data_IF_841026146951
#
_entry.id   IF_841026146951
#
_cell.length_a   1.000
_cell.length_b   1.000
_cell.length_c   1.000
_cell.angle_alpha   90.00
_cell.angle_beta   90.00
_cell.angle_gamma   90.00
#
_symmetry.space_group_name_H-M   'P 1'
#
loop_
_entity.id
_entity.type
_entity.pdbx_description
1 polymer ?
#
# COMPACT_ATOMS: atom_id res chain seq x y z
N UNK A 1 -1.87 -16.83 -23.32
CA UNK A 1 -2.10 -16.64 -22.05
C UNK A 1 -2.16 -14.89 -21.56
N UNK A 2 -2.50 -14.32 -20.93
CA UNK A 2 -2.45 -12.99 -20.05
C UNK A 2 -1.62 -13.35 -19.39
N UNK A 3 0.20 -12.93 -19.35
CA UNK A 3 1.31 -12.86 -18.32
C UNK A 3 0.99 -12.61 -16.94
N UNK A 4 0.27 -11.69 -16.69
CA UNK A 4 -0.29 -11.59 -15.46
C UNK A 4 -1.25 -12.67 -14.80
N UNK A 5 -1.82 -13.46 -15.56
CA UNK A 5 -2.60 -14.62 -15.24
C UNK A 5 -2.22 -15.61 -14.47
N UNK A 6 -0.83 -16.04 -15.66
CA UNK A 6 0.12 -16.99 -15.02
C UNK A 6 0.83 -16.21 -13.77
N UNK A 7 1.48 -15.43 -13.61
CA UNK A 7 1.77 -14.95 -12.50
C UNK A 7 1.11 -14.59 -11.24
N UNK A 8 -0.03 -14.86 -11.63
CA UNK A 8 -1.42 -14.48 -10.69
C UNK A 8 -1.61 -16.34 -9.70
N UNK A 9 -1.50 -17.40 -10.79
CA UNK A 9 -1.40 -18.48 -10.51
C UNK A 9 0.03 -18.87 -9.37
N UNK A 10 1.10 -18.23 -9.59
CA UNK A 10 1.90 -18.79 -9.21
C UNK A 10 2.35 -18.29 -8.18
N UNK A 11 1.68 -16.96 -7.36
CA UNK A 11 2.10 -16.09 -6.22
C UNK A 11 1.31 -16.96 -4.94
N UNK A 12 0.45 -17.57 -5.00
CA UNK A 12 0.34 -18.40 -3.72
C UNK A 12 1.66 -19.85 -3.52
N UNK A 13 1.83 -20.06 -4.13
CA UNK A 13 3.37 -21.12 -4.36
C UNK A 13 4.26 -20.26 -3.82
N UNK A 14 4.50 -18.91 -4.34
CA UNK A 14 6.02 -18.58 -4.17
C UNK A 14 5.50 -17.74 -2.53
N UNK A 15 4.40 -17.48 -1.83
CA UNK A 15 4.33 -17.35 -0.85
C UNK A 15 4.14 -18.52 -0.18
N UNK A 16 3.94 -19.53 0.27
CA UNK A 16 3.73 -20.68 0.83
C UNK A 16 5.58 -20.83 0.48
N UNK A 17 5.90 -21.50 -0.38
CA UNK A 17 7.55 -21.70 -0.32
C UNK A 17 8.32 -20.69 0.53
N UNK A 18 8.20 -19.25 0.50
CA UNK A 18 8.63 -18.37 1.43
C UNK A 18 8.23 -18.57 2.91
N UNK A 19 7.19 -19.47 2.92
CA UNK A 19 6.68 -19.13 4.40
C UNK A 19 6.00 -18.28 5.27
N UNK A 20 5.61 -17.20 4.63
CA UNK A 20 5.56 -16.15 4.87
C UNK A 20 3.83 -16.02 5.38
N UNK A 21 3.59 -15.23 6.47
CA UNK A 21 2.43 -15.24 7.20
C UNK A 21 1.89 -14.18 7.58
N UNK A 22 0.70 -13.68 8.05
CA UNK A 22 0.72 -13.20 9.04
C UNK A 22 0.28 -11.67 8.10
N UNK A 23 0.79 -10.72 9.02
CA UNK A 23 0.44 -9.31 7.81
C UNK A 23 1.75 -8.73 7.00
N UNK A 24 1.20 -8.82 5.50
CA UNK A 24 2.32 -8.80 4.14
C UNK A 24 1.98 -7.47 3.80
N UNK A 25 2.90 -6.66 3.69
CA UNK A 25 3.05 -5.12 3.17
C UNK A 25 3.43 -5.95 1.68
N UNK A 26 2.72 -4.95 0.79
CA UNK A 26 2.59 -5.14 -0.77
C UNK A 26 3.35 -4.38 -1.43
N UNK A 27 3.94 -4.00 -1.82
CA UNK A 27 4.55 -2.61 -2.62
C UNK A 27 4.06 -2.61 -3.86
N UNK A 28 3.27 -1.52 -4.07
CA UNK A 28 2.90 -1.32 -5.78
C UNK A 28 3.53 -0.33 -6.58
N UNK A 29 3.99 0.16 -7.15
CA UNK A 29 4.71 1.15 -7.97
C UNK A 29 4.66 1.04 -9.36
N UNK A 30 5.02 2.26 -10.39
CA UNK A 30 4.62 2.75 -11.62
C UNK A 30 5.82 3.20 -12.11
N UNK A 31 6.43 2.67 -13.20
CA UNK A 31 7.99 3.14 -13.68
C UNK A 31 7.39 3.34 -14.81
N UNK A 32 7.69 4.82 -15.66
CA UNK A 32 7.16 5.17 -16.86
C UNK A 32 8.81 4.56 -17.21
N UNK A 33 8.72 3.88 -18.46
CA UNK A 33 10.09 3.60 -19.12
C UNK A 33 9.63 4.66 -20.35
N UNK A 34 10.81 4.60 -21.41
CA UNK A 34 11.24 5.16 -22.38
C UNK A 34 10.13 4.82 -23.46
N UNK A 35 9.71 6.21 -24.36
CA UNK A 35 8.48 5.74 -25.80
C UNK A 35 6.75 5.51 -24.87
N UNK A 36 6.45 6.41 -23.84
CA UNK A 36 5.30 5.93 -22.84
C UNK A 36 4.97 4.71 -22.20
N UNK A 37 5.92 3.71 -22.62
CA UNK A 37 5.76 1.99 -21.52
C UNK A 37 5.32 2.84 -20.46
N UNK A 38 4.42 1.91 -20.00
CA UNK A 38 4.23 2.30 -18.65
C UNK A 38 4.31 0.63 -17.59
N UNK A 39 5.35 -0.03 -16.88
CA UNK A 39 5.06 -0.80 -15.87
C UNK A 39 4.91 -0.70 -14.78
N UNK A 40 3.97 -1.54 -14.32
CA UNK A 40 3.54 -1.64 -13.07
C UNK A 40 3.97 -3.06 -12.81
N UNK A 41 4.23 -2.98 -11.21
CA UNK A 41 4.84 -3.90 -9.73
C UNK A 41 4.45 -4.06 -9.43
N UNK A 42 4.16 -5.34 -8.78
CA UNK A 42 4.11 -5.47 -7.41
C UNK A 42 4.99 -6.40 -6.43
N UNK A 43 5.69 -5.92 -5.80
CA UNK A 43 6.70 -7.06 -4.88
C UNK A 43 6.06 -7.21 -2.77
N UNK A 44 6.81 -7.96 -2.73
CA UNK A 44 6.59 -8.55 -1.02
C UNK A 44 8.37 -8.68 -0.71
N UNK A 45 8.48 -7.96 0.52
CA UNK A 45 9.77 -7.51 1.26
C UNK A 45 9.88 -9.28 2.17
N UNK A 46 10.95 -9.76 1.57
CA UNK A 46 11.55 -10.79 1.97
C UNK A 46 13.10 -11.00 2.33
N UNK A 47 12.96 -11.16 3.29
CA UNK A 47 14.43 -11.25 3.82
C UNK A 47 15.46 -10.04 3.26
N UNK A 48 15.07 -9.00 3.53
CA UNK A 48 15.51 -7.75 3.04
C UNK A 48 15.52 -7.05 1.70
N UNK A 49 15.17 -8.25 0.39
CA UNK A 49 14.57 -8.13 -0.73
C UNK A 49 13.18 -8.11 -1.00
N UNK A 50 12.93 -7.11 -2.61
CA UNK A 50 11.51 -6.97 -2.70
C UNK A 50 11.62 -8.66 -3.68
N UNK A 51 10.94 -9.59 -3.22
CA UNK A 51 10.70 -10.42 -3.78
C UNK A 51 9.37 -10.17 -5.20
N UNK A 52 9.35 -10.14 -6.23
CA UNK A 52 8.61 -9.71 -7.17
C UNK A 52 7.07 -11.05 -6.88
N UNK A 53 6.12 -10.23 -7.08
CA UNK A 53 4.81 -10.74 -7.04
C UNK A 53 3.93 -11.10 -8.39
N UNK A 54 4.30 -9.72 -9.12
CA UNK A 54 3.22 -9.08 -10.72
C UNK A 54 4.17 -8.44 -11.38
N UNK A 55 4.33 -8.70 -12.48
CA UNK A 55 4.39 -7.10 -13.11
C UNK A 55 3.58 -6.88 -14.26
N UNK A 56 3.55 -5.88 -15.05
CA UNK A 56 2.76 -5.65 -15.84
C UNK A 56 2.98 -4.51 -16.99
N UNK A 57 3.40 -4.97 -17.83
CA UNK A 57 4.62 -3.87 -18.88
C UNK A 57 2.74 -3.63 -19.87
N UNK A 58 2.39 -2.42 -19.81
CA UNK A 58 1.78 -1.84 -21.17
C UNK A 58 2.20 -0.92 -22.20
N UNK A 59 2.00 -1.11 -23.36
CA UNK A 59 2.20 0.12 -24.31
C UNK A 59 1.00 1.78 -24.44
N UNK A 60 1.38 2.18 -24.58
CA UNK A 60 0.66 3.64 -24.94
C UNK A 60 -0.70 3.34 -25.10
N UNK A 61 -0.98 2.41 -26.13
CA UNK A 61 -2.32 2.01 -27.06
C UNK A 61 -3.21 1.57 -25.67
N UNK A 62 -2.64 1.02 -24.83
CA UNK A 62 -3.53 0.26 -24.11
C UNK A 62 -4.04 1.26 -22.81
N UNK A 63 -3.37 2.21 -22.23
CA UNK A 63 -3.56 2.93 -21.57
C UNK A 63 -4.50 3.89 -21.41
N UNK A 64 -5.14 4.39 -22.59
CA UNK A 64 -6.05 5.43 -22.70
C UNK A 64 -7.31 4.24 -23.25
N UNK A 65 -8.92 4.52 -22.61
CA UNK A 65 -9.20 5.11 -21.66
C UNK A 65 -8.82 4.19 -20.69
N UNK A 66 -8.33 3.35 -20.54
CA UNK A 66 -8.55 1.95 -19.16
C UNK A 66 -7.65 1.76 -18.50
N UNK A 67 -6.01 3.12 -17.97
CA UNK A 67 -5.45 3.26 -17.02
C UNK A 67 -5.70 3.03 -16.01
N UNK A 68 -7.06 3.86 -15.31
CA UNK A 68 -7.99 3.19 -13.84
C UNK A 68 -7.82 2.29 -13.63
N UNK A 69 -8.83 1.03 -14.60
CA UNK A 69 -9.25 -0.27 -14.90
C UNK A 69 -8.03 -0.91 -14.86
N UNK A 70 -6.62 -0.44 -15.76
CA UNK A 70 -5.70 -1.73 -15.57
C UNK A 70 -5.06 -1.37 -13.95
N UNK A 71 -5.11 -0.50 -12.99
CA UNK A 71 -4.15 -0.13 -12.24
C UNK A 71 -5.24 -0.61 -10.93
N UNK A 72 -6.55 -0.70 -11.00
CA UNK A 72 -7.58 -1.70 -9.75
C UNK A 72 -7.45 -2.86 -10.42
N UNK A 73 -7.31 -3.06 -11.33
CA UNK A 73 -7.05 -4.95 -11.98
C UNK A 73 -6.03 -5.44 -11.27
N UNK A 74 -4.66 -4.63 -11.31
CA UNK A 74 -3.16 -4.53 -11.04
C UNK A 74 -3.64 -5.00 -9.59
N UNK A 75 -3.86 -3.96 -9.08
CA UNK A 75 -3.83 -3.69 -7.74
C UNK A 75 -4.78 -4.90 -6.94
N UNK A 76 -5.73 -5.70 -7.46
CA UNK A 76 -6.43 -6.42 -6.83
C UNK A 76 -6.63 -7.69 -7.07
N UNK A 77 -5.53 -8.09 -7.72
CA UNK A 77 -5.12 -9.81 -7.93
C UNK A 77 -4.16 -10.09 -6.76
N UNK A 78 -2.95 -9.29 -6.41
CA UNK A 78 -2.37 -9.61 -5.30
C UNK A 78 -3.08 -9.72 -4.02
N UNK A 79 -4.17 -9.16 -3.74
CA UNK A 79 -5.09 -8.89 -2.77
C UNK A 79 -5.89 -10.00 -2.48
N UNK A 80 -6.41 -10.79 -3.87
CA UNK A 80 -7.66 -11.76 -3.97
C UNK A 80 -6.80 -12.94 -4.29
N UNK A 81 -5.89 -13.63 -4.85
CA UNK A 81 -4.89 -14.71 -4.71
C UNK A 81 -4.03 -15.05 -3.45
N UNK A 82 -3.85 -14.22 -2.74
CA UNK A 82 -2.58 -14.66 -1.92
C UNK A 82 -3.59 -15.41 -0.96
N UNK A 83 -2.86 -16.67 0.06
CA UNK A 83 -2.91 -17.88 0.82
C UNK A 83 -3.61 -16.84 1.78
N UNK A 84 -4.69 -17.68 2.34
CA UNK A 84 -5.53 -17.37 3.56
C UNK A 84 -4.72 -17.24 4.85
N UNK A 85 -3.74 -17.76 4.75
CA UNK A 85 -2.65 -17.49 6.25
C UNK A 85 -2.07 -16.28 6.14
N UNK A 86 -2.13 -15.41 4.93
CA UNK A 86 -1.75 -13.92 4.88
C UNK A 86 -2.85 -13.02 4.45
N UNK A 87 -2.43 -11.47 5.64
CA UNK A 87 -2.91 -10.61 5.18
C UNK A 87 -2.56 -9.46 4.60
N UNK A 88 -2.91 -9.04 3.03
CA UNK A 88 -2.06 -8.39 2.77
C UNK A 88 -2.23 -6.78 3.32
N UNK A 89 -1.39 -5.86 3.03
CA UNK A 89 -1.13 -4.33 3.37
C UNK A 89 -0.98 -3.46 2.05
N UNK A 90 -1.80 -3.37 1.55
CA UNK A 90 -1.01 -2.37 0.01
C UNK A 90 -0.27 -1.00 0.53
N UNK A 91 1.01 -1.13 0.16
CA UNK A 91 1.76 0.19 0.02
C UNK A 91 1.95 0.83 -1.13
N UNK A 92 1.59 2.07 -1.74
CA UNK A 92 1.58 2.63 -2.90
C UNK A 92 2.25 3.72 -2.68
N UNK A 93 2.89 4.81 -3.79
CA UNK A 93 3.09 5.71 -3.73
C UNK A 93 2.02 6.75 -4.59
N UNK A 94 2.69 8.22 -4.57
CA UNK A 94 1.46 9.95 -4.53
C UNK A 94 0.92 8.91 -6.07
N UNK A 95 1.51 8.39 -6.87
CA UNK A 95 1.10 8.45 -8.05
C UNK A 95 -0.73 7.30 -8.14
N UNK A 96 -0.57 6.92 -7.13
CA UNK A 96 -1.97 6.20 -6.62
C UNK A 96 -2.76 6.93 -5.76
N UNK A 97 -2.49 8.14 -5.58
CA UNK A 97 -3.66 9.15 -4.93
C UNK A 97 -4.48 9.90 -5.62
N UNK A 98 -4.89 9.30 -6.86
CA UNK A 98 -6.14 10.25 -8.02
C UNK A 98 -7.04 9.40 -7.22
N UNK A 99 -8.20 10.17 -7.57
CA UNK A 99 -9.61 10.44 -6.43
C UNK A 99 -10.15 9.79 -6.55
N UNK A 100 -10.48 8.87 -7.80
CA UNK A 100 -11.21 7.25 -8.48
C UNK A 100 -10.57 6.17 -7.65
N UNK A 101 -9.29 6.55 -7.93
CA UNK A 101 -8.33 5.00 -7.28
C UNK A 101 -8.47 4.91 -5.57
N UNK A 102 -8.49 5.96 -5.25
CA UNK A 102 -8.53 5.98 -3.26
C UNK A 102 -9.77 5.58 -3.16
N UNK A 103 -10.78 5.91 -4.16
CA UNK A 103 -12.75 4.97 -3.76
C UNK A 103 -12.04 3.49 -4.19
N UNK A 104 -11.71 3.19 -4.54
CA UNK A 104 -10.80 1.51 -4.74
C UNK A 104 -10.68 1.16 -3.86
N UNK A 105 -9.60 1.61 -3.23
CA UNK A 105 -8.10 1.76 -2.59
C UNK A 105 -9.05 1.58 -0.84
N UNK A 106 -10.28 2.49 -0.82
CA UNK A 106 -10.74 2.77 0.44
C UNK A 106 -11.13 0.84 0.91
N UNK A 107 -11.56 -0.48 -0.27
CA UNK A 107 -12.01 -1.43 -0.12
C UNK A 107 -11.29 -2.47 0.22
N UNK A 108 -9.50 -1.85 0.74
CA UNK A 108 -8.50 -2.96 0.59
C UNK A 108 -7.78 -1.94 2.10
N UNK A 109 -7.64 -2.96 2.69
CA UNK A 109 -6.31 -2.64 3.90
C UNK A 109 -4.92 -2.19 2.81
N UNK A 110 -5.21 -0.59 3.04
CA UNK A 110 -3.98 0.29 1.98
C UNK A 110 -3.15 0.98 3.09
N UNK A 111 -1.69 1.74 2.61
CA UNK A 111 -1.23 2.64 3.20
C UNK A 111 -0.88 3.63 2.18
N UNK A 112 -1.33 4.85 1.55
CA UNK A 112 -0.99 5.37 0.50
C UNK A 112 0.17 6.74 0.94
N UNK A 113 1.19 6.94 0.03
CA UNK A 113 1.94 8.11 0.09
C UNK A 113 1.24 9.47 -0.48
N UNK A 114 0.53 10.41 0.21
CA UNK A 114 0.05 11.92 -0.47
C UNK A 114 1.12 12.69 -0.12
N UNK A 115 1.37 13.04 -1.42
CA UNK A 115 2.00 14.81 -1.89
C UNK A 115 1.08 16.04 -0.68
N UNK A 116 -0.36 15.74 -0.86
CA UNK A 116 -0.81 16.98 -0.78
C UNK A 116 -1.59 16.46 0.88
N UNK A 117 -1.77 17.40 1.46
CA UNK A 117 -2.80 16.72 2.71
C UNK A 117 -4.51 16.53 2.23
N UNK A 118 -4.48 15.37 1.81
CA UNK A 118 -5.63 14.77 1.76
C UNK A 118 -6.23 15.03 3.09
N UNK A 119 -7.62 15.50 3.19
CA UNK A 119 -8.34 15.64 4.56
C UNK A 119 -8.59 14.49 4.50
N UNK A 120 -8.56 13.26 5.48
CA UNK A 120 -9.23 12.10 5.53
C UNK A 120 -9.92 11.85 6.71
N UNK A 121 -10.88 11.75 6.65
CA UNK A 121 -11.84 11.14 8.37
C UNK A 121 -11.67 9.90 8.22
N UNK A 122 -10.82 9.02 8.92
CA UNK A 122 -10.41 7.93 9.35
C UNK A 122 -11.89 7.94 10.80
N UNK A 123 -12.84 7.32 10.10
CA UNK A 123 -13.69 6.90 11.49
C UNK A 123 -13.00 5.85 12.11
N UNK A 124 -12.46 5.69 12.95
CA UNK A 124 -11.75 4.86 14.37
C UNK A 124 -12.98 3.86 14.58
N UNK A 125 -12.98 2.45 14.88
CA UNK A 125 -13.71 2.02 15.75
C UNK A 125 -13.69 2.56 17.08
N UNK A 126 -14.71 3.05 18.03
CA UNK A 126 -14.81 3.37 19.47
C UNK A 126 -14.56 2.10 20.08
N UNK A 127 -13.46 1.57 20.25
CA UNK A 127 -13.63 0.33 21.50
C UNK A 127 -12.25 1.46 22.61
N UNK A 128 -12.93 2.31 23.44
CA UNK A 128 -12.61 2.82 23.87
C UNK A 128 -12.82 2.11 25.28
N UNK A 129 -11.14 1.04 25.23
CA UNK A 129 -11.15 0.76 26.82
C UNK A 129 -10.89 2.39 27.90
N UNK A 130 -11.78 2.63 28.68
CA UNK A 130 -11.37 3.60 29.86
C UNK A 130 -10.37 2.79 30.52
N UNK A 131 -8.95 3.34 30.31
CA UNK A 131 -7.56 2.99 31.39
C UNK A 131 -8.42 4.35 32.27
N UNK A 132 -8.98 4.15 33.59
CA UNK A 132 -8.90 5.20 34.37
C UNK A 132 -7.14 5.50 34.56
N UNK A 133 -7.00 6.55 34.59
CA UNK A 133 -5.74 6.67 35.27
C UNK A 133 -5.79 7.75 36.65
N UNK A 134 -5.72 7.79 37.76
CA UNK A 134 -6.04 8.55 38.68
C UNK A 134 -4.41 9.83 39.19
N UNK A 135 -5.11 11.21 39.67
CA UNK A 135 -4.51 11.87 39.88
C UNK A 135 -3.62 13.00 38.98
N UNK A 136 -3.69 13.73 38.69
CA UNK A 136 -3.29 15.08 38.42
C UNK A 136 -2.83 15.59 39.85
N UNK A 137 -1.06 15.48 39.67
CA UNK A 137 -0.81 16.64 40.31
C UNK A 137 0.13 17.84 39.84
N UNK A 138 -0.06 18.95 39.55
CA UNK A 138 0.22 20.10 39.40
C UNK A 138 2.17 20.19 39.20
N UNK A 139 2.97 20.09 38.19
CA UNK A 139 3.72 20.50 38.07
C UNK A 139 4.17 21.81 37.23
N UNK A 140 4.61 22.87 37.62
CA UNK A 140 4.70 23.94 36.99
C UNK A 140 6.16 24.28 36.03
N UNK A 141 5.24 24.75 34.56
CA UNK A 141 7.01 25.14 33.74
C UNK A 141 7.36 26.60 34.34
N UNK A 142 8.68 26.05 34.27
CA UNK A 142 9.56 26.89 34.19
C UNK A 142 10.13 27.87 33.06
N UNK A 143 9.83 29.01 32.91
CA UNK A 143 10.52 29.97 31.60
C UNK A 143 11.85 30.33 32.16
N UNK A 144 12.74 30.63 30.85
CA UNK A 144 14.15 31.06 30.81
C UNK A 144 14.63 29.78 30.68
N UNK A 145 15.81 29.55 30.21
CA UNK A 145 17.04 30.41 29.76
C UNK A 145 17.57 30.83 28.15
N UNK A 146 17.55 32.52 27.22
CA UNK A 146 17.96 32.90 26.33
C UNK A 146 19.54 33.47 26.94
N UNK A 147 20.06 33.35 26.15
CA UNK A 147 21.80 34.34 25.97
C UNK A 147 22.86 33.91 27.28
N UNK A 148 23.74 33.94 26.11
CA UNK A 148 25.21 34.25 26.57
C UNK A 148 25.76 32.82 26.92
N UNK A 149 26.98 32.68 26.14
CA UNK A 149 28.32 33.27 25.29
C UNK A 149 28.70 32.49 24.03
#
# INVERSE_FOLDING_TARGET
>A
MDTLSAQTTLMPHIITSARIKGMMPIMIDRSDLDSGINRLFAAVCFRRRGLPLLSRVSCPEELNPSHNRLEEMFIRRPVTHLPTTVRPLTLADRGFGRASLLLFMQRLPTLIRCSVAVGFSVALPTSTRQISSPNSHQGACPQSWATET
#
